data_IF_476558324400
#
_entry.id   IF_476558324400
#
_cell.length_a   1.000
_cell.length_b   1.000
_cell.length_c   1.000
_cell.angle_alpha   90.00
_cell.angle_beta   90.00
_cell.angle_gamma   90.00
#
_symmetry.space_group_name_H-M   'P 1'
#
loop_
_entity.id
_entity.type
_entity.pdbx_description
1 polymer ?
#
# COMPACT_ATOMS: atom_id res chain seq x y z
N UNK A 1 34.17 -15.82 -1.83
CA UNK A 1 32.84 -15.26 -2.75
C UNK A 1 31.49 -15.02 -1.36
N UNK A 2 31.57 -13.93 -0.83
CA UNK A 2 30.61 -13.95 0.87
C UNK A 2 29.07 -13.10 -0.65
N UNK A 3 28.06 -14.50 -0.94
CA UNK A 3 26.87 -14.10 -1.54
C UNK A 3 25.94 -13.62 -0.33
N UNK A 4 25.86 -11.70 -0.90
CA UNK A 4 25.45 -10.78 -0.36
C UNK A 4 23.73 -11.38 0.15
N UNK A 5 23.37 -12.32 1.04
CA UNK A 5 22.20 -12.74 1.37
C UNK A 5 21.21 -11.35 1.45
N UNK A 6 22.14 -9.97 1.90
CA UNK A 6 20.98 -8.67 2.22
C UNK A 6 20.48 -8.72 0.95
N UNK A 7 20.93 -8.67 0.27
CA UNK A 7 19.66 -8.01 -1.00
C UNK A 7 18.43 -8.76 -1.93
N UNK A 8 18.54 -10.11 -1.72
CA UNK A 8 17.76 -10.89 -1.97
C UNK A 8 16.22 -10.80 -1.05
N UNK A 9 17.20 -11.04 0.18
CA UNK A 9 15.76 -10.59 1.25
C UNK A 9 15.27 -9.24 1.63
N UNK A 10 16.14 -8.34 1.44
CA UNK A 10 15.28 -6.59 1.69
C UNK A 10 14.69 -6.76 -0.54
N UNK A 11 14.68 -7.39 -1.00
CA UNK A 11 14.08 -6.87 -1.98
C UNK A 11 12.61 -7.50 -1.80
N UNK A 12 12.69 -8.82 -1.08
CA UNK A 12 11.44 -9.70 -1.14
C UNK A 12 10.63 -8.75 -0.14
N UNK A 13 11.33 -8.45 1.33
CA UNK A 13 10.72 -7.49 2.14
C UNK A 13 10.27 -6.33 1.40
N UNK A 14 10.84 -5.70 0.69
CA UNK A 14 10.06 -4.45 0.65
C UNK A 14 8.79 -4.97 -0.64
N UNK A 15 9.01 -5.66 -0.86
CA UNK A 15 8.18 -5.97 -2.27
C UNK A 15 6.91 -6.85 -1.55
N UNK A 16 7.15 -7.85 -0.03
CA UNK A 16 5.82 -7.78 0.06
C UNK A 16 5.37 -6.76 1.36
N UNK A 17 6.57 -5.78 1.84
CA UNK A 17 5.38 -4.34 2.53
C UNK A 17 4.44 -3.74 1.56
N UNK A 18 5.21 -3.69 0.65
CA UNK A 18 4.05 -2.70 -0.67
C UNK A 18 2.76 -3.48 -1.07
N UNK A 19 2.53 -4.86 -1.10
CA UNK A 19 1.77 -5.48 -1.57
C UNK A 19 0.56 -5.79 -0.29
N UNK A 20 1.28 -6.01 1.06
CA UNK A 20 0.28 -5.38 2.17
C UNK A 20 -0.28 -4.26 2.66
N UNK A 21 0.63 -2.90 2.27
CA UNK A 21 -0.14 -1.66 1.90
C UNK A 21 -1.56 -1.66 1.30
N UNK A 22 -0.93 -1.81 -0.25
CA UNK A 22 -1.41 -2.08 -0.92
C UNK A 22 -3.31 -2.60 -0.39
N UNK A 23 -3.19 -3.77 0.15
CA UNK A 23 -4.27 -4.98 0.37
C UNK A 23 -4.95 -3.85 1.52
N UNK A 24 -3.84 -3.41 2.56
CA UNK A 24 -4.68 -2.49 3.21
C UNK A 24 -5.48 -1.74 2.77
N UNK A 25 -5.05 -0.64 1.85
CA UNK A 25 -5.65 0.50 1.13
C UNK A 25 -6.69 0.08 0.87
N UNK A 26 -6.81 -0.78 -0.04
CA UNK A 26 -8.22 -1.92 -0.81
C UNK A 26 -9.03 -1.86 0.22
N UNK A 27 -8.83 -2.81 1.56
CA UNK A 27 -9.59 -3.18 2.25
C UNK A 27 -10.28 -2.15 2.89
N UNK A 28 -9.48 -1.24 3.57
CA UNK A 28 -10.18 -0.01 3.76
C UNK A 28 -11.43 0.95 3.23
N UNK A 29 -11.33 1.08 1.59
CA UNK A 29 -11.78 1.60 0.76
C UNK A 29 -13.14 0.50 0.86
N UNK A 30 -12.77 -0.85 0.90
CA UNK A 30 -14.02 -2.15 0.35
C UNK A 30 -14.84 -1.70 1.66
N UNK A 31 -14.68 -1.74 2.79
CA UNK A 31 -15.04 -1.69 4.27
C UNK A 31 -15.96 0.04 3.86
N UNK A 32 -15.19 1.19 3.81
CA UNK A 32 -15.75 1.93 3.69
C UNK A 32 -16.78 2.08 2.35
N UNK A 33 -16.87 1.63 1.76
CA UNK A 33 -17.78 1.39 0.46
C UNK A 33 -18.44 0.84 0.51
N UNK A 34 -19.06 -0.15 1.79
CA UNK A 34 -19.66 -0.76 2.17
C UNK A 34 -20.36 -0.28 3.65
N UNK A 35 -19.85 0.21 4.65
CA UNK A 35 -20.62 1.63 5.99
C UNK A 35 -21.23 2.26 5.25
N UNK A 36 -20.65 3.09 3.80
CA UNK A 36 -21.05 4.30 3.53
C UNK A 36 -22.49 3.75 2.20
N UNK A 37 -22.36 2.62 1.97
CA UNK A 37 -23.65 2.11 0.67
C UNK A 37 -24.85 2.57 1.40
N UNK A 38 -25.68 3.54 1.78
CA UNK A 38 -26.99 3.57 1.86
C UNK A 38 -27.48 3.30 0.19
N UNK A 39 -28.06 2.66 0.12
CA UNK A 39 -28.98 2.07 -1.21
C UNK A 39 -30.10 3.01 -1.40
N UNK A 40 -29.92 4.09 -1.81
CA UNK A 40 -30.56 5.61 -2.22
C UNK A 40 -30.92 5.16 -4.24
N UNK A 41 -32.24 5.63 -3.99
CA UNK A 41 -32.65 5.67 -5.60
C UNK A 41 -31.65 6.43 -6.60
N UNK A 42 -30.87 7.29 -5.94
CA UNK A 42 -29.74 8.22 -6.39
C UNK A 42 -28.41 7.21 -5.92
N UNK A 43 -27.93 6.79 -6.68
CA UNK A 43 -26.30 5.85 -6.23
C UNK A 43 -25.15 6.81 -5.65
N UNK A 44 -25.63 7.63 -4.70
CA UNK A 44 -24.49 8.51 -4.32
C UNK A 44 -24.05 7.93 -3.67
N UNK A 45 -22.13 7.91 -4.26
CA UNK A 45 -21.23 7.01 -3.22
C UNK A 45 -20.60 8.33 -2.50
N UNK A 46 -21.10 8.82 -1.32
CA UNK A 46 -20.17 9.57 -0.30
C UNK A 46 -19.37 8.91 0.51
N UNK A 47 -18.34 9.71 -0.02
CA UNK A 47 -16.76 9.02 0.69
C UNK A 47 -16.95 10.18 1.76
N UNK A 48 -17.43 10.01 3.30
CA UNK A 48 -16.92 10.87 4.40
C UNK A 48 -15.24 10.74 4.83
N UNK A 49 -14.63 11.39 4.76
CA UNK A 49 -13.24 10.66 5.37
C UNK A 49 -13.14 11.65 6.51
N UNK A 50 -12.72 10.78 7.83
CA UNK A 50 -12.67 11.65 8.43
C UNK A 50 -11.22 11.75 8.80
N UNK A 51 -11.00 12.24 10.35
CA UNK A 51 -9.41 12.52 10.41
C UNK A 51 -8.22 11.09 10.16
N UNK A 52 -8.67 10.11 11.27
CA UNK A 52 -8.34 9.12 11.28
C UNK A 52 -8.12 8.22 10.06
N UNK A 53 -9.00 8.47 9.21
CA UNK A 53 -9.19 8.22 7.43
C UNK A 53 -8.20 8.58 6.72
N UNK A 54 -8.15 9.62 6.95
CA UNK A 54 -6.83 10.67 6.36
C UNK A 54 -5.51 10.19 6.79
N UNK A 55 -5.75 9.94 7.84
CA UNK A 55 -3.84 10.00 8.31
C UNK A 55 -3.64 7.79 8.01
N UNK A 56 -4.59 7.20 8.04
CA UNK A 56 -4.70 5.48 7.79
C UNK A 56 -4.05 5.75 6.40
N UNK A 57 -4.82 6.28 5.32
CA UNK A 57 -4.68 6.03 3.84
C UNK A 57 -3.23 6.84 3.08
N UNK A 58 -3.42 8.43 3.86
CA UNK A 58 -1.72 8.28 3.63
C UNK A 58 -0.65 7.95 4.35
N UNK A 59 -0.46 7.31 5.39
CA UNK A 59 0.21 6.50 6.05
C UNK A 59 0.96 5.44 5.15
N UNK A 60 -0.40 4.37 4.64
CA UNK A 60 -0.21 3.09 4.29
C UNK A 60 0.26 3.22 2.39
N UNK A 61 -0.14 4.62 2.33
CA UNK A 61 0.16 5.57 0.31
C UNK A 61 1.79 5.49 0.65
N UNK A 62 2.19 6.38 1.87
CA UNK A 62 3.69 6.46 1.86
C UNK A 62 4.37 5.04 1.62
N UNK A 63 3.86 4.25 2.59
CA UNK A 63 4.53 3.25 2.83
C UNK A 63 4.44 2.56 1.52
N UNK A 64 3.42 2.06 0.70
CA UNK A 64 3.23 1.79 -0.85
C UNK A 64 4.58 2.35 -1.28
N UNK A 65 4.39 3.57 -1.71
CA UNK A 65 5.56 4.34 -2.96
C UNK A 65 6.86 4.32 -2.05
N UNK A 66 7.49 4.58 -1.18
CA UNK A 66 8.43 4.29 -0.83
C UNK A 66 9.21 2.58 -0.73
N UNK A 67 8.07 1.96 -0.01
CA UNK A 67 8.50 0.69 -0.66
C UNK A 67 8.91 -0.18 -2.33
N UNK A 68 7.74 0.62 -3.06
CA UNK A 68 8.40 0.34 -4.27
C UNK A 68 9.76 0.99 -4.92
N UNK A 69 9.61 2.39 -4.61
CA UNK A 69 11.15 2.97 -4.59
C UNK A 69 12.37 1.85 -4.18
N UNK A 70 12.34 1.71 -3.22
CA UNK A 70 13.11 1.15 -2.47
C UNK A 70 13.76 -0.17 -3.31
N UNK A 71 12.56 -1.02 -3.53
CA UNK A 71 12.63 -2.49 -4.30
C UNK A 71 12.91 -2.04 -6.10
N UNK A 72 12.61 -0.98 -6.80
CA UNK A 72 13.19 -0.55 -8.18
C UNK A 72 15.21 0.08 -7.82
N UNK A 73 15.01 0.47 -6.84
CA UNK A 73 16.49 0.80 -6.23
C UNK A 73 17.70 -0.42 -6.02
N UNK A 74 16.69 -1.24 -5.83
CA UNK A 74 17.46 -2.88 -5.54
C UNK A 74 17.85 -3.33 -6.35
N UNK A 75 16.50 -3.39 -7.16
CA UNK A 75 17.05 -4.21 -8.59
C UNK A 75 18.18 -3.60 -9.52
N UNK A 76 18.14 -2.51 -9.52
CA UNK A 76 18.83 -1.74 -10.38
C UNK A 76 20.34 -2.12 -9.73
N UNK A 77 20.83 -2.00 -8.86
CA UNK A 77 21.92 -2.50 -8.05
C UNK A 77 22.15 -4.11 -8.11
N UNK A 78 21.49 -4.67 -8.09
CA UNK A 78 21.51 -6.48 -8.41
C UNK A 78 21.76 -6.46 -9.96
N UNK A 79 21.89 -5.66 -10.69
CA UNK A 79 22.25 -5.57 -11.99
C UNK A 79 23.89 -4.69 -12.60
N UNK A 80 24.52 -3.99 -11.78
CA UNK A 80 25.38 -3.47 -11.61
C UNK A 80 26.58 -4.16 -10.99
#
# INVERSE_FOLDING_TARGET
>A
MQHDLRFPSAKNFFSSLAWLAIIALLAWTVINLIANSRFTKDFSIGINFNQNDIIFVSTFAIIAVVSLIIAQILKVFKHS
#
